data_IF_525147778058
#
_entry.id   IF_525147778058
#
_cell.length_a   1.000
_cell.length_b   1.000
_cell.length_c   1.000
_cell.angle_alpha   90.00
_cell.angle_beta   90.00
_cell.angle_gamma   90.00
#
_symmetry.space_group_name_H-M   'P 1'
#
loop_
_entity.id
_entity.type
_entity.pdbx_description
1 polymer ?
#
# COMPACT_ATOMS: atom_id res chain seq x y z
N UNK A 1 -5.83 21.01 14.93
CA UNK A 1 -5.72 19.93 14.88
C UNK A 1 -7.09 19.36 14.74
N UNK A 2 -7.37 18.51 16.23
CA UNK A 2 -8.22 17.84 15.95
C UNK A 2 -9.72 18.30 16.08
N UNK A 3 -10.30 19.34 16.26
CA UNK A 3 -11.29 19.82 15.66
C UNK A 3 -12.17 20.07 14.37
N UNK A 4 -10.66 20.00 13.46
CA UNK A 4 -10.86 20.43 11.46
C UNK A 4 -11.20 19.03 11.49
N UNK A 5 -10.03 17.73 11.99
CA UNK A 5 -10.60 16.19 11.76
C UNK A 5 -11.74 16.02 11.90
N UNK A 6 -12.33 15.92 13.37
CA UNK A 6 -13.50 16.19 13.66
C UNK A 6 -15.03 16.79 12.70
N UNK A 7 -14.36 18.07 12.41
CA UNK A 7 -15.60 19.01 11.27
C UNK A 7 -15.41 18.02 10.12
N UNK A 8 -14.20 17.74 9.42
CA UNK A 8 -14.08 16.40 8.32
C UNK A 8 -14.78 16.11 8.53
N UNK A 9 -15.07 15.01 9.01
CA UNK A 9 -15.54 13.23 9.33
C UNK A 9 -16.64 13.31 9.41
N UNK A 10 -17.60 14.85 10.57
CA UNK A 10 -18.94 14.81 10.52
C UNK A 10 -19.33 15.11 9.34
N UNK A 11 -19.36 16.17 8.32
CA UNK A 11 -19.64 17.25 7.36
C UNK A 11 -19.42 16.39 6.25
N UNK A 12 -19.24 14.83 6.49
CA UNK A 12 -18.79 13.93 5.10
C UNK A 12 -19.54 12.96 5.06
N UNK A 13 -20.47 13.07 3.87
CA UNK A 13 -21.36 11.62 3.75
C UNK A 13 -21.33 10.58 3.94
N UNK A 14 -19.74 10.23 2.99
CA UNK A 14 -19.38 8.83 3.03
C UNK A 14 -18.12 9.02 3.22
N UNK A 15 -17.14 8.23 4.18
CA UNK A 15 -15.77 8.09 4.42
C UNK A 15 -15.20 6.58 4.29
N UNK A 16 -14.52 6.43 3.37
CA UNK A 16 -13.45 5.53 3.01
C UNK A 16 -12.38 5.35 4.24
N UNK A 17 -12.48 4.45 4.75
CA UNK A 17 -11.07 4.27 6.10
C UNK A 17 -10.60 3.07 5.45
N UNK A 18 -8.84 3.13 5.45
CA UNK A 18 -7.79 2.34 4.89
C UNK A 18 -8.13 0.80 5.92
N UNK A 19 -8.64 0.84 7.32
CA UNK A 19 -8.50 -0.34 7.88
C UNK A 19 -9.87 -0.26 8.34
N UNK A 20 -10.09 -1.37 9.08
CA UNK A 20 -11.60 -1.79 9.74
C UNK A 20 -11.05 -0.90 11.26
N UNK A 21 -10.08 -1.08 11.80
CA UNK A 21 -9.70 -0.47 12.86
C UNK A 21 -9.64 1.65 12.52
N UNK A 22 -9.37 1.62 11.74
CA UNK A 22 -9.50 3.52 11.78
C UNK A 22 -11.18 3.58 11.35
N UNK A 23 -12.13 2.89 11.11
CA UNK A 23 -13.34 2.61 10.89
C UNK A 23 -13.33 2.66 12.33
N UNK A 24 -13.39 1.89 13.43
CA UNK A 24 -13.65 1.82 14.59
C UNK A 24 -13.10 3.09 15.03
N UNK A 25 -12.12 3.65 15.32
CA UNK A 25 -12.25 4.55 15.61
C UNK A 25 -12.58 5.80 15.25
N UNK A 26 -13.60 5.72 13.83
CA UNK A 26 -14.01 7.25 13.74
C UNK A 26 -15.46 7.24 14.52
N UNK A 27 -15.82 5.95 14.70
CA UNK A 27 -17.48 5.52 15.21
C UNK A 27 -17.34 5.85 16.31
N UNK A 28 -16.62 5.59 17.08
CA UNK A 28 -16.07 5.69 18.71
C UNK A 28 -15.63 7.39 19.35
N UNK A 29 -14.75 7.64 18.82
CA UNK A 29 -14.34 8.72 18.55
C UNK A 29 -14.56 10.36 18.08
N UNK A 30 -14.70 10.22 16.78
CA UNK A 30 -14.98 11.22 16.06
C UNK A 30 -16.71 11.04 15.84
N UNK A 31 -17.10 10.60 16.69
CA UNK A 31 -19.05 10.57 16.44
C UNK A 31 -19.12 10.44 15.36
N UNK A 32 -19.01 10.17 14.32
CA UNK A 32 -19.14 9.45 12.45
C UNK A 32 -20.40 8.41 12.73
N UNK A 33 -20.81 7.82 12.26
CA UNK A 33 -22.22 6.90 11.64
C UNK A 33 -21.70 5.68 10.91
N UNK A 34 -22.50 4.66 11.25
CA UNK A 34 -22.17 3.45 10.53
C UNK A 34 -22.28 3.63 9.41
N UNK A 35 -23.39 4.30 8.87
CA UNK A 35 -23.92 5.05 7.19
C UNK A 35 -23.00 5.68 6.58
N UNK A 36 -22.15 6.41 7.39
CA UNK A 36 -20.85 7.50 6.93
C UNK A 36 -20.13 6.38 6.64
N UNK A 37 -19.53 5.77 7.62
CA UNK A 37 -18.17 5.27 7.35
C UNK A 37 -17.77 3.94 7.10
N UNK A 38 -17.44 3.54 5.72
CA UNK A 38 -17.16 1.98 4.85
C UNK A 38 -15.24 1.41 5.27
N UNK A 39 -15.48 0.81 5.64
CA UNK A 39 -14.01 0.29 5.56
C UNK A 39 -13.36 -0.11 4.32
N UNK A 40 -12.48 0.26 3.81
CA UNK A 40 -12.33 -0.06 2.61
C UNK A 40 -10.32 0.00 2.13
N UNK A 41 -10.47 -1.05 2.63
CA UNK A 41 -8.81 -1.05 3.13
C UNK A 41 -8.06 -1.07 1.54
N UNK A 42 -6.63 -0.51 1.80
CA UNK A 42 -5.39 -0.41 0.98
C UNK A 42 -5.71 -1.96 0.00
N UNK A 43 -5.38 -1.70 -1.21
CA UNK A 43 -5.59 -2.75 -2.43
C UNK A 43 -4.07 -3.46 -3.50
N UNK A 44 -4.14 -4.03 -3.81
CA UNK A 44 -2.98 -4.55 -4.88
C UNK A 44 -3.84 -5.32 -6.52
N UNK A 45 -3.02 -4.65 -7.22
CA UNK A 45 -2.64 -5.20 -8.96
C UNK A 45 -2.26 -6.28 -8.55
N UNK A 46 -3.60 -7.60 -8.52
CA UNK A 46 -3.53 -8.69 -8.94
C UNK A 46 -2.89 -9.66 -10.00
N UNK A 47 -3.05 -8.48 -11.04
CA UNK A 47 -2.44 -8.74 -12.31
C UNK A 47 -1.21 -8.42 -12.56
N UNK A 48 -0.66 -6.85 -11.68
CA UNK A 48 0.62 -6.66 -11.66
C UNK A 48 1.61 -7.45 -10.92
N UNK A 49 1.61 -7.42 -9.45
CA UNK A 49 1.62 -8.45 -8.50
C UNK A 49 1.45 -9.67 -8.81
N UNK A 50 2.49 -11.14 -9.44
CA UNK A 50 1.93 -12.02 -9.93
C UNK A 50 2.92 -13.25 -9.57
N UNK A 51 2.83 -14.30 -9.07
CA UNK A 51 3.73 -15.28 -9.04
C UNK A 51 4.78 -15.08 -9.39
N UNK A 52 5.90 -15.65 -9.12
CA UNK A 52 7.06 -16.10 -9.93
C UNK A 52 6.98 -17.38 -10.86
N UNK A 53 5.72 -17.96 -11.08
CA UNK A 53 5.57 -19.09 -12.01
C UNK A 53 4.91 -18.40 -13.00
N UNK A 54 4.64 -17.32 -12.85
CA UNK A 54 3.48 -16.49 -13.99
C UNK A 54 4.75 -15.19 -14.43
N UNK A 55 5.97 -15.01 -14.27
CA UNK A 55 7.21 -14.92 -14.91
C UNK A 55 8.05 -15.14 -15.46
N UNK A 56 8.43 -14.43 -16.43
CA UNK A 56 9.67 -15.32 -17.61
C UNK A 56 10.90 -15.91 -16.66
N UNK A 57 11.03 -16.95 -16.99
CA UNK A 57 12.31 -17.63 -16.25
C UNK A 57 13.59 -17.21 -16.41
N UNK A 58 13.73 -16.71 -17.61
CA UNK A 58 15.23 -16.01 -18.04
C UNK A 58 15.22 -14.59 -17.57
N UNK A 59 14.35 -13.85 -17.08
CA UNK A 59 14.06 -12.59 -16.47
C UNK A 59 14.17 -12.44 -15.19
N UNK A 60 14.03 -13.56 -14.50
CA UNK A 60 14.47 -13.86 -13.01
C UNK A 60 15.65 -15.01 -12.95
N UNK A 61 16.29 -15.52 -13.79
CA UNK A 61 17.42 -16.01 -13.29
C UNK A 61 18.31 -15.06 -14.03
N UNK A 62 18.24 -14.11 -14.74
CA UNK A 62 18.75 -12.75 -14.92
C UNK A 62 19.04 -12.18 -13.97
N UNK A 63 18.05 -11.69 -13.10
CA UNK A 63 17.89 -10.64 -11.83
C UNK A 63 18.51 -11.31 -10.72
N UNK A 64 18.64 -12.81 -10.61
CA UNK A 64 19.58 -13.34 -9.60
C UNK A 64 20.87 -13.51 -9.79
N UNK A 65 21.12 -13.35 -11.10
CA UNK A 65 22.64 -13.59 -11.31
C UNK A 65 23.05 -11.76 -11.17
N UNK A 66 22.77 -10.88 -11.48
CA UNK A 66 22.67 -9.70 -11.20
C UNK A 66 22.69 -9.12 -9.65
N UNK A 67 21.62 -9.74 -8.98
CA UNK A 67 21.61 -9.25 -7.55
C UNK A 67 23.17 -10.44 -7.21
N UNK A 68 23.73 -11.55 -7.41
CA UNK A 68 24.54 -12.16 -7.12
C UNK A 68 23.99 -13.10 -5.74
N UNK A 69 22.70 -13.22 -6.03
CA UNK A 69 22.17 -14.40 -5.63
C UNK A 69 22.71 -15.87 -5.61
N UNK A 70 23.54 -17.09 -4.70
CA UNK A 70 23.71 -18.17 -5.27
C UNK A 70 22.82 -19.66 -5.43
N UNK A 71 23.12 -20.40 -6.25
CA UNK A 71 21.90 -20.84 -6.96
C UNK A 71 21.80 -21.56 -5.82
N UNK A 72 20.59 -21.84 -5.21
CA UNK A 72 19.91 -23.07 -4.26
C UNK A 72 19.45 -21.62 -3.28
N UNK A 73 20.07 -20.74 -3.16
CA UNK A 73 19.51 -19.72 -2.33
C UNK A 73 17.91 -19.04 -2.21
N UNK A 74 17.74 -19.33 -0.81
CA UNK A 74 16.43 -18.83 0.01
C UNK A 74 16.32 -17.40 0.12
N UNK A 75 15.45 -16.97 -0.69
CA UNK A 75 15.18 -15.25 -0.10
C UNK A 75 14.60 -14.46 0.32
N UNK A 76 14.54 -13.81 1.77
CA UNK A 76 14.20 -13.25 2.35
C UNK A 76 13.80 -12.03 1.77
N UNK A 77 12.09 -11.65 1.28
CA UNK A 77 12.54 -10.10 0.65
C UNK A 77 11.63 -9.51 1.77
N UNK A 78 12.35 -7.83 1.84
CA UNK A 78 11.67 -7.03 1.89
C UNK A 78 11.55 -5.40 1.54
N UNK A 79 10.69 -5.37 0.71
CA UNK A 79 9.95 -3.57 0.35
C UNK A 79 9.64 -2.58 0.96
N UNK A 80 10.39 -1.64 0.81
CA UNK A 80 9.46 -0.41 1.51
C UNK A 80 10.45 0.61 2.27
N UNK A 81 10.10 2.00 3.02
CA UNK A 81 10.35 2.78 3.24
C UNK A 81 11.77 2.02 4.48
N UNK A 82 12.85 2.54 4.36
CA UNK A 82 13.52 1.93 5.17
C UNK A 82 13.84 2.92 6.75
N UNK A 83 13.64 2.98 7.75
CA UNK A 83 13.42 3.60 8.69
C UNK A 83 13.55 2.43 10.25
N UNK A 84 13.91 2.70 11.46
CA UNK A 84 14.04 2.11 12.25
C UNK A 84 12.26 1.97 12.88
N UNK A 85 11.50 2.18 12.72
CA UNK A 85 10.13 2.07 12.95
C UNK A 85 9.49 1.24 12.03
N UNK A 86 9.89 0.87 10.84
CA UNK A 86 9.71 -0.32 9.99
C UNK A 86 10.55 -1.51 10.21
N UNK A 87 10.86 -1.64 11.35
CA UNK A 87 11.63 -3.03 12.23
C UNK A 87 12.77 -3.44 11.58
N UNK A 88 13.25 -2.40 10.36
CA UNK A 88 14.34 -3.42 9.44
C UNK A 88 15.86 -3.18 10.50
N UNK A 89 16.20 -2.72 11.71
CA UNK A 89 17.13 -2.93 12.20
C UNK A 89 16.76 -4.25 12.72
N UNK A 90 15.37 -4.65 13.30
CA UNK A 90 15.52 -6.05 13.62
C UNK A 90 15.74 -6.66 12.98
N UNK A 91 15.07 -6.55 11.32
CA UNK A 91 15.18 -7.61 10.29
C UNK A 91 16.64 -7.71 10.60
N UNK A 92 17.45 -7.34 10.66
CA UNK A 92 19.11 -7.43 10.22
C UNK A 92 19.56 -8.12 11.28
N UNK A 93 19.22 -7.93 12.80
CA UNK A 93 19.23 -8.69 13.82
C UNK A 93 19.04 -10.13 13.37
N UNK A 94 17.43 -10.24 13.00
CA UNK A 94 16.81 -11.62 12.77
C UNK A 94 17.71 -12.38 11.61
N UNK A 95 17.69 -11.81 10.33
CA UNK A 95 18.69 -12.68 9.77
C UNK A 95 20.39 -12.93 10.53
N UNK A 96 21.22 -12.46 10.99
CA UNK A 96 21.85 -12.89 11.68
C UNK A 96 21.87 -14.08 12.27
N UNK A 97 20.84 -14.07 13.25
CA UNK A 97 20.21 -15.33 13.73
C UNK A 97 20.23 -16.68 12.92
N UNK A 98 19.50 -16.22 11.73
CA UNK A 98 18.91 -17.34 11.01
C UNK A 98 20.23 -17.91 10.30
N UNK A 99 21.29 -16.83 10.02
CA UNK A 99 22.64 -17.24 8.45
C UNK A 99 23.75 -17.95 9.76
N UNK A 100 23.73 -17.61 11.31
CA UNK A 100 24.16 -18.53 12.24
C UNK A 100 24.04 -20.16 12.00
N UNK A 101 23.00 -20.34 11.34
CA UNK A 101 22.54 -22.00 11.61
C UNK A 101 21.98 -22.49 9.71
N UNK A 102 22.15 -20.92 9.22
CA UNK A 102 21.56 -21.68 7.31
C UNK A 102 22.39 -21.02 6.63
N UNK A 103 23.16 -21.15 5.97
CA UNK A 103 24.17 -20.45 5.13
C UNK A 103 23.36 -20.30 4.34
N UNK A 104 22.45 -20.92 3.45
CA UNK A 104 21.65 -20.75 2.06
C UNK A 104 20.78 -19.79 2.06
N UNK A 105 20.51 -19.06 3.25
CA UNK A 105 19.38 -17.72 3.07
C UNK A 105 20.03 -16.51 3.27
N UNK A 106 19.25 -15.51 2.29
CA UNK A 106 19.59 -14.28 2.07
C UNK A 106 18.64 -13.70 2.11
N UNK A 107 18.42 -12.18 2.23
CA UNK A 107 18.37 -11.31 2.44
C UNK A 107 17.92 -10.06 1.21
N UNK A 108 17.15 -10.31 0.37
CA UNK A 108 16.98 -8.78 -0.83
C UNK A 108 15.97 -7.66 -0.11
N UNK A 109 16.83 -6.73 1.00
CA UNK A 109 16.53 -5.50 1.60
C UNK A 109 16.23 -4.54 0.15
N UNK A 110 14.83 -4.29 -0.22
CA UNK A 110 14.81 -3.00 -1.57
C UNK A 110 14.26 -1.98 -0.79
N UNK A 111 14.50 -0.44 -0.88
CA UNK A 111 14.00 1.01 0.01
C UNK A 111 14.95 1.70 0.23
N UNK A 112 14.23 3.01 0.30
CA UNK A 112 15.15 4.08 0.15
C UNK A 112 14.44 4.63 1.72
N UNK A 113 14.78 5.55 2.38
CA UNK A 113 16.62 6.20 2.28
C UNK A 113 17.35 5.58 3.11
N UNK A 114 18.91 6.11 3.18
CA UNK A 114 19.68 5.51 4.32
C UNK A 114 20.08 3.85 4.19
N UNK A 115 20.53 3.51 2.83
CA UNK A 115 20.69 2.52 2.17
C UNK A 115 21.85 2.21 3.19
N UNK A 116 22.98 2.90 3.14
CA UNK A 116 24.19 2.94 4.03
C UNK A 116 24.15 2.62 5.20
N UNK A 117 23.14 3.08 6.07
CA UNK A 117 22.75 2.80 7.67
C UNK A 117 23.03 1.00 7.53
N UNK A 118 21.91 0.47 6.58
CA UNK A 118 21.71 -0.96 7.01
C UNK A 118 22.75 -1.45 5.96
N UNK A 119 23.65 -1.39 5.45
CA UNK A 119 24.94 -1.50 5.04
C UNK A 119 25.84 -1.49 5.95
N UNK A 120 26.54 -0.89 6.49
CA UNK A 120 27.46 -0.61 7.68
C UNK A 120 26.92 -1.42 9.03
N UNK A 121 25.65 -1.45 9.14
CA UNK A 121 24.69 -2.38 10.43
C UNK A 121 25.13 -3.86 10.10
N UNK A 122 24.37 -4.19 8.56
CA UNK A 122 25.03 -5.78 8.12
C UNK A 122 26.45 -5.84 7.99
N UNK A 123 27.66 -5.26 8.15
CA UNK A 123 28.72 -4.97 8.15
C UNK A 123 29.08 -5.31 9.77
N UNK A 124 28.80 -5.02 10.39
CA UNK A 124 28.91 -5.05 12.16
C UNK A 124 28.36 -6.20 12.63
N UNK A 125 27.36 -6.49 11.87
CA UNK A 125 26.48 -7.60 12.37
C UNK A 125 27.56 -9.15 11.86
N UNK A 126 28.43 -8.76 11.12
CA UNK A 126 28.66 -9.75 9.95
C UNK A 126 28.17 -10.90 9.00
N UNK A 127 27.48 -10.49 8.76
CA UNK A 127 26.41 -10.65 7.57
C UNK A 127 26.13 -10.22 6.34
N UNK A 128 27.58 -9.35 5.90
CA UNK A 128 27.23 -8.46 4.34
C UNK A 128 27.09 -9.77 3.09
N UNK A 129 27.67 -10.57 3.45
CA UNK A 129 27.48 -11.64 2.38
C UNK A 129 26.23 -12.36 2.15
N UNK A 130 25.47 -11.97 3.40
CA UNK A 130 24.08 -12.61 3.23
C UNK A 130 22.34 -11.62 2.73
N UNK A 131 23.39 -10.42 2.63
CA UNK A 131 22.11 -9.04 2.71
C UNK A 131 22.59 -8.41 0.91
N UNK A 132 21.37 -8.80 0.14
CA UNK A 132 21.51 -7.88 -0.84
C UNK A 132 20.62 -6.54 -0.95
N UNK A 133 21.13 -5.10 -1.01
CA UNK A 133 20.84 -4.24 -0.78
C UNK A 133 20.54 -3.01 -2.09
N UNK A 134 19.66 -2.81 -2.57
CA UNK A 134 18.95 -2.81 -3.74
C UNK A 134 18.82 -1.14 -4.33
N UNK A 135 18.99 -0.51 -2.84
CA UNK A 135 18.31 0.53 -2.75
C UNK A 135 17.22 1.27 -3.39
N UNK A 136 16.82 2.08 -3.58
CA UNK A 136 15.11 2.53 -4.30
C UNK A 136 15.16 2.18 -5.57
N UNK A 137 14.22 1.02 -5.88
CA UNK A 137 13.71 0.37 -6.84
C UNK A 137 12.39 1.20 -7.67
N UNK A 138 12.18 1.08 -9.38
CA UNK A 138 10.87 1.56 -9.21
C UNK A 138 9.86 0.57 -9.52
N UNK A 139 8.55 1.59 -8.92
CA UNK A 139 7.39 0.40 -8.52
C UNK A 139 6.62 -0.60 -9.16
N UNK A 140 6.80 -0.30 -10.80
CA UNK A 140 6.86 -0.78 -11.95
C UNK A 140 7.79 -2.36 -11.62
N UNK A 141 8.76 -1.86 -11.23
CA UNK A 141 9.87 -3.39 -10.86
C UNK A 141 9.60 -4.71 -9.97
N UNK A 142 8.97 -4.06 -8.66
CA UNK A 142 8.60 -4.05 -7.40
C UNK A 142 7.92 -5.53 -8.00
N UNK A 143 7.16 -6.06 -8.32
CA UNK A 143 6.64 -7.73 -8.82
C UNK A 143 7.38 -8.90 -9.42
N UNK A 144 8.87 -8.27 -9.81
CA UNK A 144 10.08 -8.99 -10.48
C UNK A 144 10.73 -9.60 -9.36
N UNK A 145 11.25 -7.96 -8.52
CA UNK A 145 12.32 -8.56 -7.49
C UNK A 145 11.46 -9.04 -6.28
N UNK A 146 10.54 -8.88 -6.16
CA UNK A 146 9.34 -9.65 -4.80
C UNK A 146 9.05 -10.96 -5.51
N UNK A 147 9.34 -11.33 -6.79
CA UNK A 147 8.70 -12.66 -7.11
C UNK A 147 9.94 -13.73 -6.94
N UNK A 148 11.47 -12.80 -6.72
CA UNK A 148 12.42 -13.73 -6.33
C UNK A 148 12.03 -14.31 -4.95
N UNK A 149 11.53 -14.25 -4.19
CA UNK A 149 11.61 -14.73 -2.25
C UNK A 149 10.71 -15.49 -2.28
N UNK A 150 11.66 -16.00 -1.53
CA UNK A 150 10.46 -17.77 -1.04
C UNK A 150 9.77 -17.03 0.23
N UNK A 151 10.02 -15.99 1.07
CA UNK A 151 9.56 -15.44 2.26
C UNK A 151 9.46 -14.09 1.82
N UNK A 152 8.19 -13.39 2.71
CA UNK A 152 8.11 -11.94 2.33
C UNK A 152 7.91 -11.20 3.96
N UNK A 153 8.72 -10.03 4.14
CA UNK A 153 8.78 -9.86 5.55
C UNK A 153 8.40 -7.90 5.61
N UNK A 154 7.57 -7.64 6.96
CA UNK A 154 6.64 -6.39 7.23
C UNK A 154 7.12 -6.56 8.58
N UNK A 155 8.26 -5.84 9.57
CA UNK A 155 8.48 -5.96 10.66
C UNK A 155 8.15 -4.93 11.01
N UNK A 156 7.05 -3.81 10.54
CA UNK A 156 6.87 -2.51 11.49
C UNK A 156 6.31 -2.59 12.59
N UNK A 157 6.70 -1.76 13.32
CA UNK A 157 6.61 -1.54 15.05
C UNK A 157 5.01 -0.76 15.21
N UNK A 158 5.24 0.26 14.30
CA UNK A 158 3.89 1.07 14.61
C UNK A 158 2.32 0.33 13.94
N UNK A 159 1.20 0.57 14.68
CA UNK A 159 0.16 0.02 14.65
C UNK A 159 -1.42 1.17 14.27
N UNK A 160 -0.63 2.10 14.00
CA UNK A 160 -1.89 2.83 13.86
C UNK A 160 -1.86 2.84 12.22
N UNK A 161 -0.58 3.02 11.03
CA UNK A 161 -0.73 3.01 10.07
C UNK A 161 -1.48 1.82 9.23
N UNK A 162 -1.40 1.77 8.12
CA UNK A 162 -1.24 1.19 6.74
C UNK A 162 -0.03 0.19 6.29
N UNK A 163 -0.77 -0.89 6.44
CA UNK A 163 0.79 -2.03 5.97
C UNK A 163 0.48 -2.24 4.19
N UNK A 164 0.44 -1.40 3.44
CA UNK A 164 -0.09 -1.93 1.84
C UNK A 164 1.19 -2.54 1.39
N UNK A 165 2.17 -2.75 1.47
CA UNK A 165 3.39 -3.75 1.40
C UNK A 165 2.89 -5.35 1.60
N UNK A 166 2.14 -5.23 2.59
CA UNK A 166 2.12 -7.13 2.95
C UNK A 166 0.67 -7.51 1.76
N UNK A 167 0.20 -6.45 1.10
CA UNK A 167 -0.85 -6.21 -0.03
C UNK A 167 0.17 -6.93 -1.15
N UNK A 168 1.09 -6.02 -1.64
CA UNK A 168 1.93 -6.49 -2.41
C UNK A 168 2.42 -7.83 -2.87
N UNK A 169 3.32 -8.26 -1.44
CA UNK A 169 3.43 -9.71 -0.32
C UNK A 169 2.21 -11.25 -1.21
N UNK A 170 1.25 -10.54 -0.65
CA UNK A 170 0.29 -11.53 -0.64
C UNK A 170 -0.40 -11.38 -2.19
N UNK A 171 -0.22 -10.59 -3.11
CA UNK A 171 -0.15 -10.27 -4.45
C UNK A 171 0.87 -11.41 -5.19
N UNK A 172 1.72 -11.00 -4.86
CA UNK A 172 2.61 -12.08 -5.51
C UNK A 172 2.66 -13.88 -5.14
N UNK A 173 1.88 -13.91 -4.26
CA UNK A 173 1.66 -15.18 -3.28
C UNK A 173 2.75 -15.67 -2.34
N UNK A 174 3.88 -15.02 -1.79
CA UNK A 174 4.60 -15.49 -1.29
C UNK A 174 4.44 -15.59 0.82
N UNK A 175 4.59 -16.77 1.15
CA UNK A 175 4.47 -16.84 2.53
C UNK A 175 4.69 -15.76 3.02
N UNK A 176 4.18 -14.97 3.99
CA UNK A 176 4.53 -13.67 4.71
C UNK A 176 4.53 -13.61 6.49
N UNK A 177 5.79 -13.30 6.83
CA UNK A 177 5.90 -13.13 8.18
C UNK A 177 5.47 -11.14 8.51
N UNK A 178 4.93 -11.14 9.55
CA UNK A 178 4.63 -9.74 9.79
C UNK A 178 5.22 -9.54 11.62
N UNK A 179 5.08 -8.64 12.02
CA UNK A 179 4.71 -8.26 13.21
C UNK A 179 3.38 -8.23 14.12
N UNK A 180 3.17 -8.54 14.99
CA UNK A 180 1.83 -8.69 14.96
C UNK A 180 1.28 -8.27 15.50
N UNK A 181 0.52 -7.11 14.72
CA UNK A 181 -0.67 -5.72 15.05
C UNK A 181 -2.29 -5.95 14.22
N UNK A 182 -2.90 -5.29 14.88
CA UNK A 182 -4.13 -5.05 14.46
C UNK A 182 -4.48 -5.31 12.70
N UNK A 183 -3.13 -4.57 11.93
CA UNK A 183 -3.17 -4.77 10.77
C UNK A 183 -2.90 -5.65 9.52
N UNK A 184 -1.79 -6.25 10.47
CA UNK A 184 -0.96 -7.39 10.07
C UNK A 184 -2.12 -8.61 10.21
N UNK A 185 -3.21 -9.07 11.21
CA UNK A 185 -3.76 -9.30 11.72
C UNK A 185 -4.93 -9.85 10.79
N UNK A 186 -5.47 -8.41 10.07
CA UNK A 186 -6.65 -7.93 9.09
C UNK A 186 -6.44 -9.07 8.03
N UNK A 187 -5.30 -7.90 7.49
CA UNK A 187 -4.50 -8.95 5.83
C UNK A 187 -4.23 -10.35 6.04
N UNK A 188 -3.32 -10.31 6.99
CA UNK A 188 -2.30 -11.78 6.59
C UNK A 188 -4.09 -13.23 7.03
N UNK A 189 -4.85 -13.07 8.01
CA UNK A 189 -5.68 -14.13 8.12
C UNK A 189 -5.04 -14.98 8.78
N UNK A 190 -5.45 -16.54 8.81
CA UNK A 190 -4.76 -17.04 9.59
C UNK A 190 -3.76 -17.96 8.66
N UNK A 191 -3.53 -16.96 7.25
CA UNK A 191 -2.34 -17.72 6.18
C UNK A 191 -1.00 -16.60 6.42
N UNK A 192 -1.11 -15.98 7.25
CA UNK A 192 0.49 -15.07 7.35
C UNK A 192 0.97 -15.86 8.83
N UNK A 193 2.18 -15.78 8.68
CA UNK A 193 2.69 -15.82 10.41
C UNK A 193 2.88 -14.86 10.98
N UNK A 194 2.88 -14.68 12.21
CA UNK A 194 3.10 -13.47 13.01
C UNK A 194 4.23 -13.64 13.94
N UNK A 195 5.14 -12.65 13.97
CA UNK A 195 6.15 -12.63 15.62
C UNK A 195 6.16 -11.90 16.39
N UNK A 196 6.12 -11.91 17.21
CA UNK A 196 5.95 -10.88 18.82
C UNK A 196 6.59 -9.88 18.50
N UNK A 197 6.22 -8.29 18.43
CA UNK A 197 6.36 -7.12 17.70
C UNK A 197 7.14 -6.80 18.39
N UNK A 198 8.68 -6.64 17.96
CA UNK A 198 9.62 -6.18 18.67
C UNK A 198 10.87 -7.10 19.02
N UNK A 199 10.51 -8.22 18.75
CA UNK A 199 11.39 -9.37 18.98
C UNK A 199 11.96 -10.12 17.69
N UNK A 200 13.24 -9.93 18.04
CA UNK A 200 14.36 -10.58 16.59
C UNK A 200 14.38 -11.81 16.40
N UNK A 201 14.35 -12.22 17.56
CA UNK A 201 14.43 -13.75 17.41
C UNK A 201 13.38 -14.78 17.69
N UNK A 202 11.96 -14.01 17.68
CA UNK A 202 10.83 -14.08 17.39
C UNK A 202 10.52 -14.62 15.76
N UNK A 203 11.08 -12.99 15.13
CA UNK A 203 10.95 -12.75 13.64
C UNK A 203 11.41 -13.96 13.24
N UNK A 204 12.89 -14.06 13.67
CA UNK A 204 13.62 -15.10 13.15
C UNK A 204 13.30 -16.84 13.18
N UNK A 205 12.73 -17.08 14.32
CA UNK A 205 11.87 -17.98 14.02
C UNK A 205 10.67 -18.02 13.40
N UNK A 206 9.73 -17.34 13.05
CA UNK A 206 8.69 -17.50 11.95
C UNK A 206 9.06 -17.07 10.53
N UNK A 207 10.10 -16.66 10.14
CA UNK A 207 11.12 -16.50 8.58
C UNK A 207 11.44 -18.25 8.50
N UNK A 208 11.97 -18.92 9.30
CA UNK A 208 12.35 -20.13 9.32
C UNK A 208 11.25 -21.01 9.49
N UNK A 209 10.23 -20.89 9.86
CA UNK A 209 8.81 -21.44 9.86
C UNK A 209 7.77 -21.03 8.40
N UNK A 210 8.26 -20.14 7.75
CA UNK A 210 7.22 -19.51 6.78
C UNK A 210 8.23 -20.21 5.39
N UNK A 211 9.54 -20.21 5.47
CA UNK A 211 10.60 -20.99 4.66
C UNK A 211 9.99 -22.33 3.97
N UNK A 212 9.49 -22.90 5.42
CA UNK A 212 9.17 -24.44 5.25
C UNK A 212 7.27 -24.68 5.01
N UNK A 213 6.89 -23.41 4.99
CA UNK A 213 5.09 -23.68 3.97
C UNK A 213 5.35 -22.55 2.93
N UNK A 214 5.55 -22.97 1.79
CA UNK A 214 5.43 -22.29 0.57
C UNK A 214 4.02 -22.03 0.03
N UNK A 215 2.85 -23.12 0.86
CA UNK A 215 1.57 -23.04 0.10
C UNK A 215 1.06 -22.02 1.34
N UNK A 216 1.37 -21.08 2.13
CA UNK A 216 0.86 -19.97 2.84
C UNK A 216 0.83 -19.51 1.33
N UNK A 217 1.78 -18.95 0.82
CA UNK A 217 2.01 -17.88 -0.22
C UNK A 217 0.47 -18.26 -0.91
N UNK A 218 -0.13 -19.59 -1.50
CA UNK A 218 -0.72 -19.40 -2.41
C UNK A 218 -2.33 -18.90 -1.58
N UNK A 219 -2.30 -19.55 -0.06
CA UNK A 219 -3.91 -19.13 0.47
C UNK A 219 -3.49 -17.71 0.57
N UNK A 220 -2.63 -16.88 1.11
CA UNK A 220 -2.34 -15.29 0.99
C UNK A 220 -2.82 -14.64 -0.89
N UNK A 221 -2.21 -14.97 -1.77
CA UNK A 221 -2.57 -14.39 -3.06
C UNK A 221 -4.62 -14.71 -3.16
N UNK A 222 -5.10 -15.79 -3.10
CA UNK A 222 -6.18 -16.10 -3.07
C UNK A 222 -6.82 -15.11 -2.40
N UNK A 223 -6.61 -14.81 -1.07
CA UNK A 223 -7.50 -13.55 -0.29
C UNK A 223 -7.01 -12.12 -1.15
N UNK A 224 -6.19 -11.98 -1.74
CA UNK A 224 -5.90 -10.55 -2.41
C UNK A 224 -6.48 -10.66 -2.88
N UNK A 225 -6.73 -11.26 -3.71
CA UNK A 225 -7.75 -11.48 -5.24
C UNK A 225 -9.12 -11.25 -4.78
N UNK A 226 -9.53 -12.19 -3.98
CA UNK A 226 -10.87 -11.89 -3.03
C UNK A 226 -11.13 -10.61 -2.31
N UNK A 227 -10.72 -10.24 -1.80
CA UNK A 227 -10.69 -9.50 -0.80
C UNK A 227 -9.81 -7.92 -0.95
N UNK A 228 -9.25 -7.88 -1.11
CA UNK A 228 -7.74 -7.16 -1.53
C UNK A 228 -7.53 -6.41 -2.60
N UNK A 229 -8.17 -6.82 -3.73
CA UNK A 229 -8.16 -6.34 -5.17
C UNK A 229 -8.18 -4.97 -5.37
N UNK A 230 -7.49 -3.98 -6.51
CA UNK A 230 -8.35 -2.87 -6.98
C UNK A 230 -9.72 -2.81 -7.69
N UNK A 231 -9.88 -3.78 -7.90
CA UNK A 231 -11.05 -3.74 -9.14
C UNK A 231 -12.21 -3.93 -7.97
N UNK A 232 -12.12 -5.21 -6.71
CA UNK A 232 -13.33 -5.22 -5.51
C UNK A 232 -13.63 -3.69 -5.19
N UNK A 233 -12.50 -3.02 -4.95
CA UNK A 233 -12.26 -1.68 -4.19
C UNK A 233 -12.92 -0.45 -5.15
N UNK A 234 -12.69 -0.55 -6.90
CA UNK A 234 -12.64 0.59 -7.47
C UNK A 234 -14.87 0.00 -7.62
N UNK A 235 -14.82 -1.00 -7.52
CA UNK A 235 -16.81 -1.57 -7.78
C UNK A 235 -17.33 -0.74 -6.27
N UNK A 236 -16.96 -0.75 -5.01
CA UNK A 236 -17.10 -0.30 -4.24
C UNK A 236 -16.98 1.05 -4.09
N UNK A 237 -16.75 1.75 -4.67
CA UNK A 237 -15.78 3.47 -4.78
C UNK A 237 -17.11 3.65 -5.70
N UNK A 238 -17.39 3.04 -6.76
CA UNK A 238 -18.20 3.61 -7.49
C UNK A 238 -19.56 3.71 -7.27
N UNK A 239 -20.03 2.36 -6.77
CA UNK A 239 -21.31 1.79 -6.28
C UNK A 239 -21.14 2.98 -4.81
N UNK A 240 -20.64 3.52 -3.87
CA UNK A 240 -20.62 4.84 -2.89
C UNK A 240 -20.68 6.45 -4.01
N UNK A 241 -20.17 6.30 -5.36
CA UNK A 241 -20.51 7.86 -5.77
C UNK A 241 -21.95 7.48 -6.72
N UNK A 242 -22.18 6.23 -7.10
CA UNK A 242 -23.46 6.41 -7.88
C UNK A 242 -24.95 6.18 -6.66
N UNK A 243 -24.74 6.02 -5.32
CA UNK A 243 -25.49 6.32 -4.15
C UNK A 243 -26.01 8.05 -4.35
N UNK A 244 -24.37 8.54 -4.14
CA UNK A 244 -24.75 10.05 -3.48
C UNK A 244 -24.60 11.01 -5.06
N UNK A 245 -24.93 10.72 -6.36
CA UNK A 245 -25.35 11.07 -7.12
C UNK A 245 -26.51 10.94 -7.62
N UNK A 246 -27.52 9.69 -7.43
CA UNK A 246 -28.90 9.05 -7.50
C UNK A 246 -29.56 9.64 -6.49
N UNK A 247 -29.04 9.91 -5.23
CA UNK A 247 -29.95 10.82 -3.98
C UNK A 247 -30.17 12.22 -4.55
N UNK A 248 -29.24 12.69 -5.48
CA UNK A 248 -29.34 13.92 -5.64
C UNK A 248 -30.61 14.21 -6.64
N UNK A 249 -30.90 13.52 -7.87
CA UNK A 249 -32.22 13.76 -8.76
C UNK A 249 -33.46 13.72 -8.06
N UNK A 250 -34.30 13.27 -6.82
CA UNK A 250 -35.53 13.61 -6.31
C UNK A 250 -35.32 15.61 -6.44
N UNK A 251 -34.47 16.23 -6.02
CA UNK A 251 -34.94 17.51 -4.86
C UNK A 251 -34.35 18.32 -6.30
N UNK A 252 -34.21 18.27 -7.78
CA UNK A 252 -34.10 18.85 -8.72
C UNK A 252 -35.06 18.92 -9.60
N UNK A 253 -36.10 18.14 -9.55
CA UNK A 253 -37.15 17.50 -10.36
C UNK A 253 -38.36 18.46 -9.97
N UNK A 254 -38.19 18.52 -8.21
CA UNK A 254 -39.40 19.13 -7.39
C UNK A 254 -39.19 20.35 -6.86
N UNK A 255 -37.62 21.13 -7.40
CA UNK A 255 -37.45 22.56 -7.47
C UNK A 255 -37.54 22.96 -8.80
N UNK A 256 -37.86 22.11 -9.62
CA UNK A 256 -37.80 23.19 -11.14
C UNK A 256 -39.60 22.89 -11.59
N UNK A 257 -40.64 22.69 -10.46
CA UNK A 257 -42.03 22.83 -10.46
C UNK A 257 -42.36 23.99 -9.88
N UNK A 258 -41.64 24.87 -8.82
CA UNK A 258 -41.96 26.51 -8.42
C UNK A 258 -40.81 27.11 -9.07
N UNK A 259 -40.18 27.60 -9.72
CA UNK A 259 -39.77 28.72 -10.51
C UNK A 259 -40.13 29.09 -11.29
N UNK A 260 -40.93 30.39 -11.01
CA UNK A 260 -41.56 31.56 -12.18
C UNK A 260 -40.23 31.95 -13.22
N UNK A 261 -40.88 31.46 -14.40
CA UNK A 261 -39.94 31.79 -15.79
C UNK A 261 -38.94 33.05 -16.01
N UNK A 262 -39.32 33.96 -15.01
CA UNK A 262 -37.97 35.21 -14.66
C UNK A 262 -36.67 34.63 -14.12
N UNK A 263 -36.78 33.39 -13.05
CA UNK A 263 -36.01 33.47 -12.38
C UNK A 263 -34.71 32.44 -13.29
N UNK A 264 -35.05 31.73 -14.04
CA UNK A 264 -34.62 30.82 -14.96
C UNK A 264 -33.78 31.41 -15.94
N UNK A 265 -34.07 32.66 -16.40
CA UNK A 265 -33.37 33.71 -17.26
C UNK A 265 -31.89 34.04 -16.66
N UNK A 266 -31.91 34.60 -15.41
CA UNK A 266 -31.40 35.31 -14.50
C UNK A 266 -30.41 34.16 -13.97
N UNK A 267 -30.61 33.37 -13.96
CA UNK A 267 -29.69 31.91 -13.47
C UNK A 267 -28.93 31.48 -14.73
N UNK A 268 -29.74 31.41 -16.20
CA UNK A 268 -29.15 30.87 -17.03
C UNK A 268 -27.70 32.25 -17.87
N UNK A 269 -28.01 33.07 -17.64
CA UNK A 269 -27.51 34.33 -17.99
C UNK A 269 -26.01 34.52 -17.02
N UNK A 270 -26.32 34.17 -15.75
CA UNK A 270 -25.34 34.26 -14.89
C UNK A 270 -24.06 33.08 -15.07
N UNK A 271 -24.73 31.70 -15.07
CA UNK A 271 -23.84 30.83 -15.64
C UNK A 271 -23.09 31.56 -17.03
N UNK A 272 -23.96 31.54 -18.01
CA UNK A 272 -22.91 32.02 -19.50
C UNK A 272 -21.81 33.36 -19.07
N UNK A 273 -21.86 34.16 -17.72
CA UNK A 273 -20.96 35.17 -18.03
C UNK A 273 -19.77 34.43 -17.11
N UNK A 274 -20.24 33.48 -16.36
CA UNK A 274 -18.87 32.40 -15.74
C UNK A 274 -18.46 31.57 -16.39
N UNK A 275 -19.03 30.98 -17.81
CA UNK A 275 -18.09 30.34 -18.55
C UNK A 275 -17.24 30.96 -19.38
N UNK A 276 -17.94 32.42 -20.02
CA UNK A 276 -17.54 33.30 -20.87
C UNK A 276 -16.22 33.76 -20.12
N UNK A 277 -15.81 34.21 -19.00
CA UNK A 277 -14.92 34.44 -17.93
C UNK A 277 -14.02 33.46 -17.98
N UNK A 278 -14.21 32.20 -17.78
CA UNK A 278 -13.33 31.00 -17.76
C UNK A 278 -12.77 30.63 -18.78
N UNK A 279 -13.67 30.94 -20.21
CA UNK A 279 -12.74 30.34 -21.63
C UNK A 279 -11.94 31.32 -21.75
N UNK A 280 -12.33 33.06 -21.79
CA UNK A 280 -11.43 33.69 -21.94
C UNK A 280 -10.08 34.23 -20.98
N UNK A 281 -10.12 33.15 -19.99
CA UNK A 281 -8.38 33.24 -19.16
C UNK A 281 -8.04 31.63 -19.37
N UNK A 282 -8.05 31.24 -20.66
CA UNK A 282 -7.65 30.16 -20.84
C UNK A 282 -5.61 30.30 -21.39
N UNK A 283 -5.11 31.60 -21.25
CA UNK A 283 -4.06 32.04 -21.69
C UNK A 283 -2.92 32.49 -21.04
N UNK A 284 -3.54 32.75 -19.77
CA UNK A 284 -2.80 33.93 -18.38
C UNK A 284 -1.86 33.28 -17.66
N UNK A 285 -2.89 32.02 -17.22
CA UNK A 285 -1.95 30.84 -16.10
C UNK A 285 -0.77 29.88 -16.94
N UNK A 286 -0.43 29.94 -18.09
CA UNK A 286 0.46 29.17 -18.78
C UNK A 286 1.54 30.43 -18.72
N UNK A 287 1.50 31.53 -19.03
CA UNK A 287 2.49 32.53 -19.02
C UNK A 287 3.23 32.55 -18.00
N UNK A 288 2.43 32.27 -17.26
CA UNK A 288 2.38 33.43 -15.32
C UNK A 288 3.76 31.44 -15.01
N UNK A 289 3.74 30.80 -15.36
CA UNK A 289 4.20 29.25 -14.84
C UNK A 289 5.65 28.94 -15.75
N UNK A 290 5.50 29.72 -16.72
CA UNK A 290 6.93 29.81 -17.51
C UNK A 290 7.70 30.97 -17.44
N UNK A 291 7.29 31.97 -16.65
CA UNK A 291 8.14 32.85 -16.47
C UNK A 291 8.88 32.54 -14.63
N UNK A 292 8.28 31.50 -14.37
CA UNK A 292 9.04 31.21 -12.88
C UNK A 292 9.77 29.98 -13.06
N UNK A 293 10.24 29.84 -14.14
CA UNK A 293 11.18 28.09 -14.25
C UNK A 293 10.55 26.98 -14.41
N UNK A 294 9.09 26.76 -14.28
CA UNK A 294 8.99 25.45 -14.45
C UNK A 294 8.36 24.82 -16.26
N UNK A 295 8.92 23.82 -15.70
CA UNK A 295 8.74 23.35 -17.63
C UNK A 295 6.76 22.42 -17.03
N UNK A 296 6.24 22.44 -17.88
CA UNK A 296 5.09 21.71 -18.37
C UNK A 296 5.26 21.21 -19.75
N UNK A 297 5.50 19.81 -18.89
CA UNK A 297 5.32 18.55 -20.34
C UNK A 297 3.88 18.84 -20.67
N UNK A 298 3.88 18.74 -22.22
CA UNK A 298 2.19 18.70 -22.77
C UNK A 298 1.31 16.97 -22.65
#
# INVERSE_FOLDING_TARGET
LRRLEEWIDRTSRVIFTSSSEARRILLQQFGCTEAQVRALPDCVETNTFVPAAMQETTTLAQLRGDLALPEGAKVVVYLGLLAPYQGTDLLLQAMQRIVSTRSDVYLLLMGFPGIDIYRNQAATLGISDHVRLTGRIPYQEAPLYLALGDVAVAPKLSVTESAGKLLNYMGVGIPTVAFDTPVAREYLGSAGLLAERGNATDLANQLLQALAMPDKGQELRQRAIEQFSWRNAGQQIVAAYAELTNQREPDAAQRSAATNPQQQSRTQHRLDRIVTKLVAHKPLWAKRLRSKGMVIQE
#
